data_IF_843071716761
#
_entry.id   IF_843071716761
#
_cell.length_a   1.000
_cell.length_b   1.000
_cell.length_c   1.000
_cell.angle_alpha   90.00
_cell.angle_beta   90.00
_cell.angle_gamma   90.00
#
_symmetry.space_group_name_H-M   'P 1'
#
loop_
_entity.id
_entity.type
_entity.pdbx_description
1 polymer ?
#
# COMPACT_ATOMS: atom_id res chain seq x y z
N UNK A 1 14.58 8.02 -7.97
CA UNK A 1 13.59 8.18 -9.24
C UNK A 1 11.96 7.98 -8.64
N UNK A 2 11.15 8.72 -8.28
CA UNK A 2 9.74 8.70 -7.92
C UNK A 2 9.16 8.19 -8.92
N UNK A 3 8.37 7.21 -8.91
CA UNK A 3 6.89 6.77 -9.66
C UNK A 3 5.99 8.17 -9.71
N UNK A 4 6.16 9.07 -10.24
CA UNK A 4 5.18 9.84 -10.63
C UNK A 4 4.58 9.37 -11.47
N UNK A 5 3.01 8.80 -11.02
CA UNK A 5 2.13 8.77 -12.36
C UNK A 5 1.70 10.19 -12.43
N UNK A 6 1.53 10.58 -14.06
CA UNK A 6 0.87 11.73 -14.68
C UNK A 6 -0.46 12.56 -13.45
N UNK A 7 -0.35 12.16 -13.16
CA UNK A 7 -2.23 12.28 -12.99
C UNK A 7 -2.13 13.40 -11.61
N UNK A 8 -0.92 13.15 -11.16
CA UNK A 8 -0.84 14.18 -9.78
C UNK A 8 -1.74 14.23 -8.77
N UNK A 9 -2.34 13.36 -8.61
CA UNK A 9 -3.47 12.85 -7.74
C UNK A 9 -2.95 12.45 -6.64
N UNK A 10 -2.76 13.18 -5.30
CA UNK A 10 -2.31 11.78 -4.14
C UNK A 10 -3.05 10.61 -4.58
N UNK A 11 -1.58 9.69 -3.54
CA UNK A 11 -2.74 8.17 -3.35
C UNK A 11 -2.46 7.85 -5.13
N UNK A 12 -1.88 7.94 -6.19
CA UNK A 12 -2.20 7.63 -6.83
C UNK A 12 -1.27 6.82 -7.01
N UNK A 13 0.16 6.74 -6.45
CA UNK A 13 1.28 5.65 -6.35
C UNK A 13 1.16 4.45 -5.56
N UNK A 14 -0.09 4.54 -5.33
CA UNK A 14 -1.09 3.00 -4.39
C UNK A 14 -1.09 1.81 -5.33
N UNK A 15 -1.08 2.36 -6.93
CA UNK A 15 -1.26 1.39 -7.65
C UNK A 15 -0.28 0.12 -8.14
N UNK A 16 1.06 0.91 -8.04
CA UNK A 16 2.22 0.37 -7.69
C UNK A 16 2.31 -0.16 -6.73
N UNK A 17 2.24 0.65 -5.90
CA UNK A 17 2.96 0.01 -4.19
C UNK A 17 2.40 -1.29 -3.38
N UNK A 18 0.83 -1.40 -3.62
CA UNK A 18 -0.08 -2.05 -3.22
C UNK A 18 -0.06 -3.48 -4.33
N UNK A 19 0.32 -3.22 -5.54
CA UNK A 19 0.59 -4.68 -6.30
C UNK A 19 1.99 -5.71 -5.86
N UNK A 20 3.41 -5.36 -5.46
CA UNK A 20 3.94 -6.35 -5.08
C UNK A 20 3.64 -6.24 -3.52
N UNK A 21 3.07 -5.96 -2.88
CA UNK A 21 2.72 -6.60 -1.71
C UNK A 21 1.62 -7.93 -1.43
N UNK A 22 0.45 -7.49 -2.28
CA UNK A 22 -0.54 -8.13 -2.16
C UNK A 22 -0.39 -9.45 -3.34
N UNK A 23 0.46 -9.59 -4.46
CA UNK A 23 1.02 -10.61 -4.96
C UNK A 23 1.66 -11.54 -4.16
N UNK A 24 2.97 -10.73 -3.71
CA UNK A 24 3.54 -11.39 -2.29
C UNK A 24 3.00 -12.41 -1.46
N UNK A 25 1.82 -11.71 -0.88
CA UNK A 25 0.81 -12.26 0.19
C UNK A 25 0.17 -13.56 -0.34
N UNK A 26 -0.55 -13.42 -1.36
CA UNK A 26 -1.11 -14.25 -2.50
C UNK A 26 -0.37 -15.69 -2.73
N UNK A 27 0.78 -14.92 -3.32
CA UNK A 27 1.51 -16.05 -4.03
C UNK A 27 1.89 -16.95 -2.69
N UNK A 28 2.36 -16.27 -1.76
CA UNK A 28 3.09 -17.45 -0.55
C UNK A 28 2.17 -18.02 0.26
N UNK A 29 0.87 -17.45 0.62
CA UNK A 29 -0.34 -17.69 1.50
C UNK A 29 -0.02 -18.30 3.25
N UNK A 30 0.76 -17.90 3.47
CA UNK A 30 1.48 -17.44 4.99
C UNK A 30 1.00 -16.15 5.77
N UNK A 31 1.22 -16.09 6.90
CA UNK A 31 0.59 -15.21 7.77
C UNK A 31 2.37 -14.69 7.82
N UNK A 32 2.28 -13.20 7.64
CA UNK A 32 3.61 -12.55 7.57
C UNK A 32 4.64 -12.38 6.22
N UNK A 33 3.56 -12.82 5.28
CA UNK A 33 4.18 -12.78 3.82
C UNK A 33 3.89 -11.38 3.25
N UNK A 34 3.17 -10.81 3.77
CA UNK A 34 2.54 -9.53 3.12
C UNK A 34 3.64 -8.44 3.93
N UNK A 35 3.43 -8.60 5.55
CA UNK A 35 4.45 -8.01 5.96
C UNK A 35 6.11 -7.73 6.10
N UNK A 36 6.74 -8.91 5.66
CA UNK A 36 8.11 -9.15 5.07
C UNK A 36 7.91 -8.71 3.88
N UNK A 37 7.18 -8.55 2.90
CA UNK A 37 7.09 -8.04 1.53
C UNK A 37 7.19 -6.22 1.76
N UNK A 38 6.32 -5.93 2.87
CA UNK A 38 6.14 -4.37 2.93
C UNK A 38 7.63 -3.91 3.57
N UNK A 39 8.34 -4.70 4.51
CA UNK A 39 9.58 -4.57 5.32
C UNK A 39 10.81 -4.51 4.65
N UNK A 40 10.47 -5.29 3.30
CA UNK A 40 11.79 -5.35 2.05
C UNK A 40 11.59 -3.99 1.15
N UNK A 41 10.27 -4.03 1.02
CA UNK A 41 9.69 -2.76 -0.05
C UNK A 41 10.31 -0.99 0.82
N UNK A 42 10.16 -1.41 1.95
CA UNK A 42 10.46 -0.22 3.36
C UNK A 42 11.71 0.07 3.42
N UNK A 43 12.49 -0.63 3.32
CA UNK A 43 13.71 -1.01 3.40
C UNK A 43 14.69 -0.16 1.84
N UNK A 44 14.10 -0.73 0.69
CA UNK A 44 14.29 -0.28 -0.68
C UNK A 44 14.09 1.15 -0.76
N UNK A 45 12.66 1.33 -0.64
CA UNK A 45 12.21 2.77 -0.76
C UNK A 45 12.97 3.93 0.40
N UNK A 46 13.64 3.27 1.25
CA UNK A 46 14.21 4.14 2.20
C UNK A 46 15.55 4.57 1.94
N UNK A 47 15.98 3.20 1.12
CA UNK A 47 17.40 3.46 1.09
C UNK A 47 18.07 4.19 -0.60
N UNK A 48 17.07 4.04 -1.65
CA UNK A 48 16.78 4.61 -3.05
C UNK A 48 16.03 6.07 -2.42
N UNK A 49 15.55 6.94 -1.52
CA UNK A 49 15.22 8.19 -1.40
C UNK A 49 13.69 8.44 -1.97
N UNK A 50 12.57 7.88 -1.93
CA UNK A 50 11.84 8.09 -3.09
C UNK A 50 11.06 9.00 -2.64
N UNK A 51 11.34 9.37 -1.50
CA UNK A 51 10.72 10.36 -0.88
C UNK A 51 11.42 11.62 -0.11
N UNK A 52 11.07 12.59 0.23
CA UNK A 52 11.78 13.94 1.01
C UNK A 52 11.82 13.09 2.71
N UNK A 53 10.88 12.23 2.83
CA UNK A 53 11.18 11.90 4.38
C UNK A 53 11.13 10.40 4.10
N UNK A 54 12.40 10.06 3.41
CA UNK A 54 12.58 8.87 2.59
C UNK A 54 13.35 7.28 3.75
N UNK A 55 13.77 8.02 5.26
CA UNK A 55 13.92 7.18 6.25
C UNK A 55 13.07 7.00 6.83
N UNK A 56 11.62 7.08 6.79
CA UNK A 56 10.28 6.77 7.36
C UNK A 56 9.32 6.21 6.73
N UNK A 57 9.87 5.42 5.11
CA UNK A 57 9.16 4.95 4.63
C UNK A 57 9.09 3.44 4.83
N UNK A 58 10.12 3.08 5.74
CA UNK A 58 10.35 1.98 6.48
C UNK A 58 8.76 1.23 7.08
N UNK A 59 8.19 2.36 8.09
CA UNK A 59 7.23 2.08 8.47
C UNK A 59 5.54 2.26 7.41
N UNK A 60 5.94 3.28 7.02
CA UNK A 60 4.63 2.94 5.96
C UNK A 60 4.37 2.14 4.54
N UNK A 61 5.03 1.00 4.71
CA UNK A 61 5.44 -0.11 4.02
C UNK A 61 5.05 -1.23 4.59
N UNK A 62 6.07 -1.19 5.98
CA UNK A 62 5.46 -1.98 6.74
C UNK A 62 4.36 -1.97 6.98
N UNK A 63 4.21 -1.01 7.73
CA UNK A 63 2.30 -1.01 8.16
C UNK A 63 1.25 -1.36 7.14
N UNK A 64 1.55 -0.78 5.61
CA UNK A 64 0.76 -1.72 4.40
C UNK A 64 1.23 -3.55 4.18
N UNK A 65 1.76 -3.50 4.77
CA UNK A 65 1.85 -5.07 4.58
C UNK A 65 1.66 -5.68 5.73
N UNK A 66 1.10 -5.23 6.64
CA UNK A 66 0.45 -5.89 8.00
C UNK A 66 -0.60 -5.61 7.93
N UNK A 67 -1.39 -4.88 7.05
CA UNK A 67 -2.73 -4.74 6.92
C UNK A 67 -3.08 -5.53 5.50
N UNK A 68 -2.04 -5.62 4.51
CA UNK A 68 -2.38 -6.82 3.84
C UNK A 68 -2.47 -8.20 4.57
N UNK A 69 -1.29 -8.64 5.10
CA UNK A 69 -1.51 -10.00 6.11
C UNK A 69 -2.82 -9.99 6.47
N UNK A 70 -3.28 -9.12 7.39
CA UNK A 70 -4.68 -9.16 8.01
C UNK A 70 -5.76 -9.22 7.44
N UNK A 71 -5.85 -8.84 6.41
CA UNK A 71 -6.84 -9.00 5.44
C UNK A 71 -7.07 -9.73 4.83
N UNK A 72 -5.76 -10.77 4.19
CA UNK A 72 -5.58 -12.12 3.93
C UNK A 72 -6.13 -13.08 4.26
N UNK A 73 -5.51 -13.08 5.88
CA UNK A 73 -5.98 -13.74 7.06
C UNK A 73 -7.72 -14.03 7.67
N UNK A 74 -8.23 -12.86 6.97
CA UNK A 74 -9.14 -12.54 7.26
C UNK A 74 -10.41 -13.12 6.14
N UNK A 75 -9.67 -13.15 4.89
CA UNK A 75 -10.34 -13.77 4.16
C UNK A 75 -10.10 -15.16 3.60
N UNK A 76 -9.05 -15.63 4.64
CA UNK A 76 -8.58 -17.04 4.01
C UNK A 76 -7.40 -17.28 3.08
N UNK A 77 -7.00 -16.27 2.75
CA UNK A 77 -5.57 -16.51 2.12
C UNK A 77 -6.17 -16.38 0.29
N UNK A 78 -7.69 -16.04 0.55
CA UNK A 78 -7.92 -15.48 -0.94
C UNK A 78 -7.76 -14.60 -1.40
N UNK A 79 -6.74 -14.02 -1.97
CA UNK A 79 -6.60 -12.56 -2.53
C UNK A 79 -5.97 -12.78 -3.91
N UNK A 80 -7.14 -14.40 -4.62
CA UNK A 80 -7.43 -14.16 -6.26
C UNK A 80 -8.53 -13.51 -6.50
N UNK A 81 -9.30 -13.42 -5.76
CA UNK A 81 -10.96 -12.76 -5.76
C UNK A 81 -10.80 -11.16 -5.76
N UNK A 82 -11.11 -10.76 -7.05
CA UNK A 82 -10.71 -9.04 -7.37
C UNK A 82 -11.52 -8.41 -5.71
N UNK A 83 -12.60 -8.62 -5.63
CA UNK A 83 -12.93 -8.09 -4.28
C UNK A 83 -12.22 -7.83 -2.66
N UNK A 84 -11.68 -9.08 -2.81
CA UNK A 84 -10.85 -9.37 -1.56
C UNK A 84 -9.40 -8.69 -1.96
N UNK A 85 -8.86 -8.46 -2.90
CA UNK A 85 -8.44 -7.96 -3.27
C UNK A 85 -8.10 -5.94 -3.57
N UNK A 86 -9.20 -5.77 -3.92
CA UNK A 86 -10.13 -4.37 -3.76
C UNK A 86 -9.85 -3.94 -2.00
N UNK A 87 -9.84 -4.70 -1.37
CA UNK A 87 -10.12 -4.46 0.07
C UNK A 87 -9.08 -4.23 0.64
N UNK A 88 -7.96 -5.46 0.29
CA UNK A 88 -6.46 -5.70 0.60
C UNK A 88 -5.71 -4.59 0.49
N UNK A 89 -6.02 -3.56 -0.83
CA UNK A 89 -5.47 -2.87 -1.70
C UNK A 89 -5.71 -1.25 -1.23
N UNK A 90 -6.82 -1.26 -1.07
CA UNK A 90 -7.70 0.15 -0.38
C UNK A 90 -6.70 -0.04 1.07
N UNK A 91 -7.40 -0.94 2.03
CA UNK A 91 -6.73 -0.78 3.94
C UNK A 91 -5.20 -0.42 3.61
N UNK A 92 -4.43 -0.96 2.89
CA UNK A 92 -3.14 -1.27 2.71
C UNK A 92 -2.90 0.44 2.42
N UNK A 93 -2.98 0.81 1.33
CA UNK A 93 -3.27 2.20 1.03
C UNK A 93 -3.22 3.29 1.86
N UNK A 94 -4.60 3.12 2.19
CA UNK A 94 -4.84 3.96 3.03
C UNK A 94 -4.25 3.79 4.67
N UNK A 95 -3.88 2.66 4.77
CA UNK A 95 -2.35 3.01 6.00
C UNK A 95 -1.39 3.34 6.04
N UNK A 96 -0.59 3.40 4.70
CA UNK A 96 0.17 3.97 4.14
C UNK A 96 0.03 5.38 4.12
N UNK A 97 -1.12 5.91 3.59
CA UNK A 97 -1.65 7.41 4.08
C UNK A 97 -1.53 7.45 5.34
N UNK A 98 -2.66 7.21 6.58
CA UNK A 98 -2.18 7.44 7.86
C UNK A 98 -0.91 7.49 8.41
N UNK A 99 -0.14 7.04 8.21
CA UNK A 99 1.38 6.48 8.47
C UNK A 99 2.18 7.62 8.14
N UNK A 100 1.96 7.85 7.10
CA UNK A 100 2.73 9.30 6.22
C UNK A 100 2.41 10.39 7.37
N UNK A 101 0.94 10.83 7.10
CA UNK A 101 0.98 11.76 7.81
C UNK A 101 1.22 11.85 9.35
N UNK A 102 0.99 10.53 10.39
CA UNK A 102 1.57 10.80 11.12
C UNK A 102 3.05 11.02 11.67
N UNK A 103 3.79 10.44 10.38
CA UNK A 103 5.56 10.75 10.58
C UNK A 103 5.93 12.70 10.05
N UNK A 104 4.33 13.10 9.16
CA UNK A 104 4.53 14.31 9.01
C UNK A 104 4.30 14.97 10.54
N UNK A 105 3.11 15.15 10.69
CA UNK A 105 2.66 15.82 12.40
C UNK A 105 3.85 15.23 13.04
N UNK A 106 4.59 14.19 13.67
CA UNK A 106 5.89 13.90 14.27
C UNK A 106 6.86 14.85 14.31
N UNK A 107 7.19 15.26 12.99
CA UNK A 107 8.13 16.06 12.69
C UNK A 107 7.82 17.44 12.70
N UNK A 108 6.67 17.76 12.90
CA UNK A 108 6.16 19.26 13.02
C UNK A 108 6.58 19.60 11.80
N UNK A 109 6.20 19.05 10.44
CA UNK A 109 5.55 19.76 9.26
C UNK A 109 4.14 20.05 8.99
N UNK A 110 4.20 21.43 9.03
CA UNK A 110 3.17 22.04 8.87
C UNK A 110 1.22 21.10 8.53
N UNK A 111 0.57 20.86 10.03
CA UNK A 111 -0.44 19.98 9.77
C UNK A 111 -1.60 20.95 9.18
N UNK A 112 -1.69 22.07 9.12
CA UNK A 112 -2.70 22.54 8.30
C UNK A 112 -3.50 22.07 7.44
N UNK A 113 -2.56 22.29 6.20
CA UNK A 113 -2.86 21.84 4.98
C UNK A 113 -2.88 20.10 4.61
N UNK A 114 -3.15 19.70 5.81
CA UNK A 114 -3.06 17.96 5.82
C UNK A 114 -4.98 18.00 6.28
N UNK A 115 -5.47 18.64 7.48
CA UNK A 115 -6.55 18.38 7.65
C UNK A 115 -8.56 18.89 5.94
N UNK A 116 -7.65 19.80 5.56
CA UNK A 116 -8.64 19.78 4.57
C UNK A 116 -8.08 18.82 3.21
N UNK A 117 -6.71 18.56 3.29
CA UNK A 117 -6.29 17.65 2.12
C UNK A 117 -6.49 15.63 2.48
N UNK A 118 -6.84 15.31 3.75
CA UNK A 118 -7.34 14.21 4.41
C UNK A 118 -9.02 13.51 3.38
N UNK A 119 -9.95 14.53 3.00
CA UNK A 119 -11.00 13.68 2.46
C UNK A 119 -10.78 13.47 1.19
N UNK A 120 -10.31 14.32 0.05
CA UNK A 120 -10.06 13.77 -1.24
C UNK A 120 -8.57 13.10 -1.01
N UNK A 121 -7.63 13.34 -0.35
CA UNK A 121 -6.32 12.37 -0.41
C UNK A 121 -7.45 10.86 0.57
N UNK A 122 -8.33 10.93 1.27
CA UNK A 122 -8.84 9.41 1.69
C UNK A 122 -9.01 8.69 0.58
N UNK A 123 -10.20 9.38 0.17
CA UNK A 123 -11.24 8.88 -1.41
C UNK A 123 -10.14 8.77 -2.54
N UNK A 124 -9.30 9.84 -2.99
CA UNK A 124 -8.07 8.78 -3.84
C UNK A 124 -6.92 7.42 -3.21
N UNK A 125 -6.68 7.86 -2.14
CA UNK A 125 -5.91 6.58 -1.67
C UNK A 125 -6.56 5.21 -1.84
N UNK A 126 -7.68 5.28 -1.19
CA UNK A 126 -9.37 4.42 -1.57
C UNK A 126 -9.43 3.50 -2.43
N UNK A 127 -9.77 4.77 -3.68
CA UNK A 127 -10.04 4.45 -5.38
C UNK A 127 -8.14 3.55 -5.77
N UNK A 128 -7.21 3.89 -5.02
CA UNK A 128 -6.26 3.91 -6.25
C UNK A 128 -5.63 2.65 -5.46
N UNK A 129 -5.82 2.55 -4.26
CA UNK A 129 -5.26 1.26 -3.79
C UNK A 129 -5.95 0.08 -3.54
N UNK A 130 -7.30 -0.01 -4.01
CA UNK A 130 -8.18 -0.66 -4.26
C UNK A 130 -8.23 -1.12 -5.83
N UNK A 131 -7.87 -0.13 -7.03
CA UNK A 131 -7.75 -0.60 -7.92
C UNK A 131 -6.31 -1.19 -8.39
N UNK A 132 -5.24 -1.15 -7.53
CA UNK A 132 -3.85 -1.81 -7.54
C UNK A 132 -4.26 -3.22 -6.75
N UNK A 133 -5.35 -3.60 -5.86
CA UNK A 133 -5.23 -4.19 -5.35
C UNK A 133 -6.30 -5.35 -6.23
N UNK A 134 -7.29 -5.06 -6.97
CA UNK A 134 -7.85 -5.51 -8.21
C UNK A 134 -6.85 -6.16 -9.47
N UNK A 135 -6.05 -5.19 -10.03
CA UNK A 135 -4.98 -5.79 -10.78
C UNK A 135 -4.49 -7.06 -9.87
N UNK A 136 -3.47 -6.78 -8.85
CA UNK A 136 -3.26 -8.12 -8.69
C UNK A 136 -3.68 -9.43 -8.06
N UNK A 137 -5.11 -9.10 -7.67
CA UNK A 137 -5.88 -9.79 -7.89
C UNK A 137 -6.08 -11.30 -9.11
N UNK A 138 -6.32 -9.97 -9.94
CA UNK A 138 -6.37 -10.65 -11.02
C UNK A 138 -4.81 -10.97 -11.94
N UNK A 139 -4.12 -10.49 -11.69
CA UNK A 139 -2.50 -11.37 -11.88
C UNK A 139 -2.58 -12.30 -11.04
N UNK A 140 -2.97 -12.82 -10.00
CA UNK A 140 -2.89 -14.17 -8.99
C UNK A 140 -3.61 -15.27 -9.96
N UNK A 141 -4.90 -14.32 -9.93
CA UNK A 141 -5.70 -15.80 -11.03
C UNK A 141 -5.14 -16.04 -12.14
N UNK A 142 -4.68 -15.19 -12.57
CA UNK A 142 -3.66 -15.79 -14.18
C UNK A 142 -2.68 -16.67 -13.73
N UNK A 143 -1.51 -16.08 -12.48
CA UNK A 143 -0.65 -17.04 -12.52
C UNK A 143 -0.99 -18.23 -11.51
N UNK A 144 -2.00 -18.61 -10.74
CA UNK A 144 -2.47 -20.23 -10.40
C UNK A 144 -2.88 -20.88 -11.50
N UNK A 145 -2.95 -20.32 -12.49
CA UNK A 145 -3.78 -21.06 -13.76
C UNK A 145 -2.99 -21.27 -15.08
N UNK A 146 -1.64 -20.72 -14.62
CA UNK A 146 -0.46 -20.92 -15.55
C UNK A 146 0.27 -22.37 -14.98
#
# INVERSE_FOLDING_TARGET
MAIVVPIHTPGSSGIFWVLPLVVGAALVRKPGAGTYAGLVSGILASFFGVEPLHVFDIFKYTAMGVTIDLVSMAFGHRLDNPVVGFIAGAAGNMVKMVVNYAVHLLLGVQGVFILLGIGVSSFTHLVFGGIGGIIAALIVGRLYRA
#
